data_IF_713906569346
#
_entry.id   IF_713906569346
#
_cell.length_a   1.000
_cell.length_b   1.000
_cell.length_c   1.000
_cell.angle_alpha   90.00
_cell.angle_beta   90.00
_cell.angle_gamma   90.00
#
_symmetry.space_group_name_H-M   'P 1'
#
loop_
_entity.id
_entity.type
_entity.pdbx_description
1 polymer ?
#
# COMPACT_ATOMS: atom_id res chain seq x y z
N UNK A 1 3.73 13.24 41.30
CA UNK A 1 3.38 11.68 40.70
C UNK A 1 2.50 11.91 39.57
N UNK A 2 2.79 11.85 37.93
CA UNK A 2 1.74 12.20 37.26
C UNK A 2 1.16 10.69 37.57
N UNK A 3 0.00 10.73 37.21
CA UNK A 3 -1.06 9.25 37.03
C UNK A 3 -0.29 8.53 35.54
N UNK A 4 -0.67 7.00 36.17
CA UNK A 4 -0.10 6.50 34.95
C UNK A 4 -0.68 6.64 33.69
N UNK A 5 -0.26 7.60 32.55
CA UNK A 5 -1.17 7.19 31.19
C UNK A 5 -1.57 6.30 30.65
N UNK A 6 -3.00 6.38 30.83
CA UNK A 6 -3.51 5.03 30.58
C UNK A 6 -3.31 5.39 28.83
N UNK A 7 -3.18 4.79 27.87
CA UNK A 7 -2.74 4.42 26.49
C UNK A 7 -4.21 3.88 26.01
N UNK A 8 -4.49 5.00 25.23
CA UNK A 8 -5.58 4.85 24.47
C UNK A 8 -5.72 3.39 23.35
N UNK A 9 -6.34 2.80 23.36
CA UNK A 9 -6.36 1.77 22.35
C UNK A 9 -6.75 1.88 21.21
N UNK A 10 -6.34 1.34 19.68
CA UNK A 10 -7.34 1.63 18.66
C UNK A 10 -8.39 0.11 19.05
N UNK A 11 -9.81 1.28 18.44
CA UNK A 11 -10.98 0.15 18.22
C UNK A 11 -10.47 -1.15 17.60
N UNK A 12 -10.26 -1.02 15.93
CA UNK A 12 -9.99 -1.89 15.39
C UNK A 12 -8.48 -3.05 15.23
N UNK A 13 -7.93 -2.14 15.96
CA UNK A 13 -5.91 -2.41 16.40
C UNK A 13 -5.62 -2.65 17.85
N UNK A 14 -7.01 -3.35 18.53
CA UNK A 14 -6.36 -3.67 20.07
C UNK A 14 -5.32 -4.35 20.05
N UNK A 15 -5.08 -4.50 21.40
CA UNK A 15 -3.93 -5.02 21.91
C UNK A 15 -3.72 -6.86 21.70
N UNK A 16 -5.12 -7.04 22.05
CA UNK A 16 -5.38 -8.63 21.41
C UNK A 16 -5.40 -8.70 20.00
N UNK A 17 -6.12 -7.84 19.29
CA UNK A 17 -5.50 -7.77 17.63
C UNK A 17 -4.80 -7.99 17.10
N UNK A 18 -3.43 -7.27 17.91
CA UNK A 18 -2.43 -7.45 17.69
C UNK A 18 -1.25 -8.57 18.00
N UNK A 19 -1.35 -8.94 19.12
CA UNK A 19 -0.80 -10.26 19.68
C UNK A 19 -1.51 -11.01 18.45
N UNK A 20 -2.46 -11.47 18.54
CA UNK A 20 -2.82 -12.69 17.66
C UNK A 20 -1.43 -12.02 16.18
N UNK A 21 -2.17 -10.86 15.38
CA UNK A 21 -1.01 -10.75 13.71
C UNK A 21 0.34 -11.06 14.06
N UNK A 22 0.94 -10.88 15.60
CA UNK A 22 1.99 -10.76 15.66
C UNK A 22 2.40 -12.97 15.90
N UNK A 23 1.96 -13.40 16.79
CA UNK A 23 1.61 -14.93 17.21
C UNK A 23 1.66 -15.32 15.53
N UNK A 24 1.07 -14.67 14.74
CA UNK A 24 0.68 -15.63 13.55
C UNK A 24 1.68 -15.18 12.41
N UNK A 25 2.59 -14.55 12.69
CA UNK A 25 3.24 -14.30 11.64
C UNK A 25 4.79 -14.60 12.31
N UNK A 26 4.85 -14.89 13.45
CA UNK A 26 5.97 -15.74 13.94
C UNK A 26 5.96 -16.71 13.83
N UNK A 27 4.76 -17.35 13.72
CA UNK A 27 4.70 -18.88 13.74
C UNK A 27 3.68 -19.92 12.67
N UNK A 28 3.56 -18.87 11.58
CA UNK A 28 2.82 -18.99 10.58
C UNK A 28 1.72 -19.79 11.32
N UNK A 29 1.25 -20.03 11.78
CA UNK A 29 -0.40 -20.33 12.37
C UNK A 29 -1.64 -19.29 12.50
N UNK A 30 -2.23 -20.01 11.48
CA UNK A 30 -3.35 -18.93 12.00
C UNK A 30 -4.57 -19.75 12.46
N UNK A 31 -5.91 -19.31 13.38
CA UNK A 31 -6.46 -20.02 13.81
C UNK A 31 -7.94 -20.06 12.55
N UNK A 32 -7.87 -21.68 12.15
CA UNK A 32 -9.21 -22.08 11.88
C UNK A 32 -10.05 -21.84 12.80
N UNK A 33 -11.39 -21.16 12.30
CA UNK A 33 -11.95 -20.76 13.63
C UNK A 33 -13.64 -20.52 12.08
N UNK A 34 -14.71 -21.23 12.56
CA UNK A 34 -16.18 -20.49 12.17
C UNK A 34 -16.14 -18.70 12.19
N UNK A 35 -16.98 -17.99 11.56
CA UNK A 35 -17.38 -16.57 11.93
C UNK A 35 -19.13 -16.38 12.51
N UNK A 36 -19.08 -16.41 14.17
CA UNK A 36 -20.51 -16.40 14.98
C UNK A 36 -20.04 -15.75 15.70
N UNK A 37 -20.81 -14.16 15.87
CA UNK A 37 -20.65 -13.44 17.00
C UNK A 37 -20.87 -13.74 18.18
N UNK A 38 -20.31 -13.24 19.64
CA UNK A 38 -20.41 -13.21 20.75
C UNK A 38 -20.72 -11.79 21.41
N UNK A 39 -21.25 -10.65 20.47
CA UNK A 39 -21.35 -9.22 20.11
C UNK A 39 -20.35 -8.21 20.28
N UNK A 40 -20.34 -7.31 19.44
CA UNK A 40 -21.25 -6.14 19.27
C UNK A 40 -21.48 -5.86 18.17
N UNK A 41 -22.21 -4.71 17.24
CA UNK A 41 -23.82 -4.79 16.49
C UNK A 41 -23.12 -3.63 15.92
N UNK A 42 -23.32 -3.07 14.44
CA UNK A 42 -23.23 -3.09 12.88
C UNK A 42 -23.19 -1.43 12.64
N UNK A 43 -21.73 -0.88 12.21
CA UNK A 43 -21.28 0.40 11.18
C UNK A 43 -21.65 0.11 9.62
N UNK A 44 -21.77 1.24 8.93
CA UNK A 44 -21.40 0.78 7.74
C UNK A 44 -20.49 -0.24 6.56
N UNK A 45 -19.34 -0.57 8.04
CA UNK A 45 -18.58 -1.60 7.32
C UNK A 45 -18.57 -2.90 7.93
N UNK A 46 -20.06 -2.78 8.26
CA UNK A 46 -20.51 -4.26 9.01
C UNK A 46 -21.56 -4.82 7.98
N UNK A 47 -21.94 -4.50 6.91
CA UNK A 47 -22.96 -4.72 5.75
C UNK A 47 -21.65 -5.36 5.03
N UNK A 48 -21.84 -6.31 5.37
CA UNK A 48 -21.21 -7.45 4.23
C UNK A 48 -22.69 -8.14 3.23
N UNK A 49 -22.70 -7.70 2.00
CA UNK A 49 -23.53 -8.50 1.05
C UNK A 49 -22.98 -9.78 0.29
N UNK A 50 -23.61 -10.91 0.88
CA UNK A 50 -22.74 -12.47 0.39
C UNK A 50 -23.53 -12.08 -0.97
N UNK A 51 -22.95 -11.99 -2.23
CA UNK A 51 -24.02 -12.34 -3.03
C UNK A 51 -23.24 -13.73 -3.78
N UNK A 52 -22.74 -13.80 -3.19
CA UNK A 52 -22.54 -15.42 -3.33
C UNK A 52 -23.55 -16.78 -3.57
N UNK A 53 -24.80 -16.01 -2.82
CA UNK A 53 -26.28 -17.25 -3.19
C UNK A 53 -27.03 -16.11 -4.08
N UNK A 54 -26.64 -14.91 -4.64
CA UNK A 54 -27.78 -14.37 -5.35
C UNK A 54 -27.24 -13.83 -6.64
N UNK A 55 -26.24 -14.04 -6.86
CA UNK A 55 -25.85 -13.75 -8.61
C UNK A 55 -24.84 -14.93 -8.93
N UNK A 56 -24.11 -15.68 -7.89
CA UNK A 56 -23.52 -16.93 -8.79
C UNK A 56 -23.54 -18.28 -7.56
N UNK A 57 -23.22 -19.73 -8.04
CA UNK A 57 -23.15 -20.52 -7.15
C UNK A 57 -21.90 -20.78 -6.32
N UNK A 58 -21.88 -21.34 -5.36
CA UNK A 58 -20.56 -21.01 -4.15
C UNK A 58 -19.88 -22.35 -5.23
N UNK A 59 -18.34 -22.21 -5.15
CA UNK A 59 -17.85 -23.57 -5.33
C UNK A 59 -17.61 -24.64 -4.69
N UNK A 60 -17.65 -25.78 -4.93
CA UNK A 60 -17.47 -27.03 -4.31
C UNK A 60 -15.98 -27.23 -4.45
N UNK A 61 -15.31 -26.63 -2.73
CA UNK A 61 -13.89 -26.79 -2.87
C UNK A 61 -12.87 -27.72 -3.18
N UNK A 62 -13.67 -29.79 -3.01
CA UNK A 62 -13.82 -30.50 -3.31
C UNK A 62 -13.70 -30.91 -4.81
N UNK A 63 -14.14 -30.28 -5.55
CA UNK A 63 -14.09 -30.86 -7.07
C UNK A 63 -13.98 -29.60 -7.85
N UNK A 64 -14.11 -28.15 -7.16
CA UNK A 64 -13.31 -26.62 -7.43
C UNK A 64 -12.67 -25.91 -7.36
N UNK A 65 -11.67 -25.49 -8.01
CA UNK A 65 -10.29 -24.79 -7.34
C UNK A 65 -10.79 -23.20 -7.47
N UNK A 66 -11.02 -22.91 -6.41
CA UNK A 66 -10.77 -21.14 -6.20
C UNK A 66 -9.71 -20.54 -7.19
N UNK A 67 -9.85 -19.57 -7.97
CA UNK A 67 -8.48 -18.89 -8.70
C UNK A 67 -8.39 -17.80 -8.19
N UNK A 68 -7.53 -17.43 -7.09
CA UNK A 68 -6.80 -16.00 -6.53
C UNK A 68 -6.20 -15.59 -7.37
N UNK A 69 -5.79 -15.67 -8.74
CA UNK A 69 -5.09 -14.82 -9.65
C UNK A 69 -5.56 -14.15 -10.14
N UNK A 70 -4.83 -12.45 -10.28
CA UNK A 70 -5.51 -11.19 -10.36
C UNK A 70 -4.43 -10.74 -11.74
N UNK A 71 -4.94 -10.32 -12.14
CA UNK A 71 -4.38 -9.78 -13.59
C UNK A 71 -5.21 -8.14 -13.33
N UNK A 72 -4.26 -7.06 -13.55
CA UNK A 72 -4.39 -5.91 -13.71
C UNK A 72 -3.90 -5.13 -15.12
N UNK A 73 -4.94 -4.55 -15.45
CA UNK A 73 -4.64 -3.86 -16.83
C UNK A 73 -5.27 -5.05 -18.31
N UNK A 74 -5.72 -6.08 -18.04
CA UNK A 74 -6.42 -7.38 -19.09
C UNK A 74 -6.74 -6.56 -20.36
N UNK A 75 -7.61 -5.44 -20.61
CA UNK A 75 -8.29 -4.54 -21.77
C UNK A 75 -7.12 -3.80 -22.37
N UNK A 76 -6.64 -3.36 -21.98
CA UNK A 76 -5.62 -2.13 -22.35
C UNK A 76 -3.89 -1.64 -22.65
N UNK A 77 -3.65 -2.71 -21.61
CA UNK A 77 -1.80 -2.33 -20.91
C UNK A 77 -1.17 -3.65 -22.05
N UNK A 78 -0.74 -3.25 -22.37
CA UNK A 78 0.27 -4.00 -23.79
C UNK A 78 1.19 -5.01 -22.70
N UNK A 79 1.42 -4.79 -21.63
CA UNK A 79 1.79 -6.04 -20.26
C UNK A 79 1.18 -5.63 -19.41
N UNK A 80 0.26 -6.57 -19.13
CA UNK A 80 -0.50 -6.59 -17.79
C UNK A 80 0.32 -6.94 -16.43
N UNK A 81 -0.20 -6.33 -15.43
CA UNK A 81 0.60 -6.97 -14.21
C UNK A 81 0.02 -8.41 -13.67
N UNK A 82 0.28 -9.65 -13.65
CA UNK A 82 -0.36 -10.71 -12.87
C UNK A 82 0.14 -10.83 -11.51
N UNK A 83 -0.81 -11.13 -10.99
CA UNK A 83 -0.59 -11.40 -9.27
C UNK A 83 -1.29 -12.61 -9.15
N UNK A 84 -0.71 -13.32 -7.80
CA UNK A 84 -1.59 -14.62 -7.55
C UNK A 84 -2.30 -14.57 -6.85
N UNK A 85 -2.75 -13.69 -5.74
CA UNK A 85 -3.64 -13.55 -5.23
C UNK A 85 -4.25 -12.08 -5.60
N UNK A 86 -5.33 -11.64 -4.92
CA UNK A 86 -6.39 -10.43 -5.14
C UNK A 86 -5.94 -9.24 -4.20
N UNK A 87 -4.10 -9.28 -3.32
CA UNK A 87 -3.83 -8.09 -2.23
C UNK A 87 -2.73 -7.79 -2.34
N UNK A 88 -2.62 -6.62 -2.65
CA UNK A 88 -1.17 -6.11 -3.03
C UNK A 88 -1.06 -4.91 -1.87
N UNK A 89 0.61 -4.52 -1.11
CA UNK A 89 0.95 -3.93 -0.09
C UNK A 89 0.72 -2.83 -0.70
N UNK A 90 -0.27 -1.71 0.17
CA UNK A 90 0.02 -0.19 -0.25
C UNK A 90 1.15 0.39 -0.14
N UNK A 91 1.27 1.58 -1.04
CA UNK A 91 2.27 2.57 -0.92
C UNK A 91 2.61 3.32 0.42
N UNK A 92 3.81 2.87 1.14
CA UNK A 92 4.19 3.77 2.60
C UNK A 92 5.63 4.01 1.82
N UNK A 93 6.01 5.46 2.29
CA UNK A 93 7.15 6.01 1.87
C UNK A 93 8.56 5.46 2.80
N UNK A 94 9.39 5.15 1.45
CA UNK A 94 11.21 5.36 2.77
C UNK A 94 11.42 6.44 3.21
N UNK A 95 11.57 6.38 4.40
CA UNK A 95 11.35 7.43 5.50
C UNK A 95 10.04 7.63 6.52
N UNK A 96 8.93 7.52 5.90
CA UNK A 96 8.00 7.02 6.97
C UNK A 96 8.52 5.53 7.37
N UNK A 97 9.20 4.60 6.71
CA UNK A 97 9.37 2.85 7.17
C UNK A 97 10.61 3.17 6.80
N UNK A 98 11.56 2.17 7.71
CA UNK A 98 13.03 2.31 7.30
C UNK A 98 13.50 1.33 5.89
N UNK A 99 14.60 1.27 5.67
CA UNK A 99 14.91 0.83 4.55
C UNK A 99 14.68 -1.03 4.99
N UNK A 100 14.97 -1.40 5.63
CA UNK A 100 14.69 -2.96 6.39
C UNK A 100 13.11 -3.13 6.29
N UNK A 101 12.42 -2.56 6.53
CA UNK A 101 10.92 -2.72 6.42
C UNK A 101 10.53 -2.60 4.93
N UNK A 102 11.46 -1.86 4.05
CA UNK A 102 10.76 -1.55 2.77
C UNK A 102 11.37 -3.42 2.00
N UNK A 103 12.20 -3.25 2.29
CA UNK A 103 12.97 -4.75 2.18
C UNK A 103 12.35 -6.20 2.33
N UNK A 104 11.70 -5.88 3.48
CA UNK A 104 10.80 -7.11 3.87
C UNK A 104 9.73 -7.21 3.16
N UNK A 105 9.15 -6.08 3.30
CA UNK A 105 8.00 -6.22 2.74
C UNK A 105 7.82 -6.60 0.71
N UNK A 106 9.26 -5.97 0.54
CA UNK A 106 9.07 -6.32 -1.03
C UNK A 106 10.21 -8.43 -0.80
N UNK A 107 10.57 -8.76 -0.14
CA UNK A 107 10.44 -10.37 -0.18
C UNK A 107 9.59 -10.94 0.01
N UNK A 108 8.47 -10.45 1.45
CA UNK A 108 7.55 -11.68 1.47
C UNK A 108 6.11 -10.82 0.30
N UNK A 109 6.17 -10.24 -0.50
CA UNK A 109 5.38 -9.34 -1.37
C UNK A 109 5.56 -10.52 -2.56
N UNK A 110 6.91 -10.99 -3.09
CA UNK A 110 7.85 -12.00 -3.91
C UNK A 110 7.30 -13.17 -3.83
N UNK A 111 7.44 -13.50 -2.37
CA UNK A 111 7.31 -15.14 -2.30
C UNK A 111 5.71 -15.28 -2.00
N UNK A 112 4.88 -14.33 -1.70
CA UNK A 112 3.52 -14.17 -1.93
C UNK A 112 2.97 -14.10 -3.44
N UNK A 113 3.80 -13.87 -4.76
CA UNK A 113 2.85 -14.00 -5.68
C UNK A 113 2.47 -12.40 -5.89
N UNK A 114 2.60 -11.33 -4.73
CA UNK A 114 2.20 -9.96 -5.10
C UNK A 114 3.20 -8.97 -5.07
N UNK A 115 2.75 -7.58 -5.07
CA UNK A 115 2.77 -6.37 -5.22
C UNK A 115 3.33 -5.25 -4.55
N UNK A 116 4.01 -4.78 -4.11
CA UNK A 116 4.53 -3.40 -3.80
C UNK A 116 4.29 -2.57 -3.95
N UNK A 117 4.16 -1.00 -3.46
CA UNK A 117 4.30 -0.12 -3.87
C UNK A 117 5.21 1.61 -2.84
N UNK A 118 5.93 1.71 -3.91
CA UNK A 118 7.21 2.66 -3.36
C UNK A 118 6.79 3.28 -2.01
N UNK A 119 5.34 4.33 -2.23
CA UNK A 119 5.47 5.24 -1.31
C UNK A 119 5.82 6.53 -1.82
N UNK A 120 5.53 7.45 -1.00
CA UNK A 120 5.86 9.20 -1.45
C UNK A 120 8.00 9.45 -1.58
N UNK A 121 8.46 8.53 -1.41
CA UNK A 121 9.68 7.94 -1.13
C UNK A 121 10.77 8.28 -2.47
N UNK A 122 10.25 8.25 -3.55
CA UNK A 122 10.94 7.27 -4.38
C UNK A 122 11.36 5.86 -4.40
N UNK A 123 11.94 4.75 -4.90
CA UNK A 123 12.64 3.75 -5.74
C UNK A 123 13.35 3.58 -4.42
N UNK A 124 13.65 2.59 -3.45
CA UNK A 124 15.11 2.50 -2.85
C UNK A 124 15.67 1.34 -3.77
N UNK A 125 17.29 1.19 -3.53
CA UNK A 125 17.79 -0.61 -4.36
C UNK A 125 17.11 -1.45 -3.56
N UNK A 126 17.41 -1.79 -2.04
CA UNK A 126 16.99 -2.78 -1.31
C UNK A 126 15.31 -3.20 -1.67
N UNK A 127 14.55 -1.80 -1.96
CA UNK A 127 13.07 -2.61 -2.48
C UNK A 127 13.32 -3.08 -3.60
N UNK A 128 13.66 -2.59 -4.57
CA UNK A 128 14.02 -3.02 -5.98
C UNK A 128 14.70 -4.22 -6.25
N UNK A 129 14.97 -4.69 -5.27
CA UNK A 129 15.70 -5.83 -5.49
C UNK A 129 15.40 -6.76 -4.42
N UNK A 130 14.23 -6.37 -3.90
CA UNK A 130 13.44 -7.65 -3.32
C UNK A 130 11.80 -7.91 -3.80
N UNK A 131 11.44 -6.50 -4.21
CA UNK A 131 10.24 -7.28 -4.88
C UNK A 131 10.18 -7.35 -6.33
N UNK A 132 9.77 -8.59 -6.54
CA UNK A 132 9.73 -8.88 -8.23
C UNK A 132 8.53 -8.18 -9.04
N UNK A 133 7.09 -7.87 -7.90
CA UNK A 133 6.61 -6.36 -9.08
C UNK A 133 6.35 -6.07 -7.99
N UNK A 134 6.86 -4.56 -8.52
CA UNK A 134 7.07 -2.72 -7.48
C UNK A 134 6.00 -2.13 -8.47
N UNK A 135 5.20 -1.44 -8.12
CA UNK A 135 4.52 -0.23 -8.38
C UNK A 135 5.21 0.92 -7.77
N UNK A 136 5.63 1.89 -8.77
CA UNK A 136 6.06 3.54 -8.74
C UNK A 136 4.94 4.55 -8.67
N UNK A 137 4.99 4.88 -7.26
CA UNK A 137 4.22 5.92 -6.68
C UNK A 137 4.07 7.04 -7.28
N UNK A 138 3.36 7.87 -8.14
CA UNK A 138 3.53 9.61 -8.47
C UNK A 138 2.19 10.41 -7.48
N UNK A 139 3.10 10.75 -7.02
CA UNK A 139 2.37 11.95 -5.71
C UNK A 139 2.57 13.19 -6.70
N UNK A 140 2.04 14.30 -5.82
CA UNK A 140 1.67 15.75 -6.36
C UNK A 140 2.72 16.38 -6.41
N UNK A 141 3.97 16.28 -5.60
CA UNK A 141 5.62 17.23 -4.99
C UNK A 141 6.01 16.62 -5.96
N UNK A 142 6.31 15.43 -6.39
CA UNK A 142 7.65 14.20 -7.02
C UNK A 142 8.61 14.11 -6.05
N UNK A 143 8.39 14.62 -4.60
CA UNK A 143 9.47 14.06 -4.02
C UNK A 143 9.66 12.62 -4.21
N UNK A 144 11.32 12.75 -4.97
CA UNK A 144 12.23 11.31 -4.83
C UNK A 144 11.98 10.72 -6.15
N UNK A 145 11.07 11.16 -7.46
CA UNK A 145 10.81 11.03 -8.84
C UNK A 145 11.32 11.23 -9.25
N UNK A 146 12.57 9.79 -9.70
CA UNK A 146 12.89 9.74 -10.39
C UNK A 146 12.73 8.76 -11.83
N UNK A 147 13.00 9.32 -13.48
CA UNK A 147 12.71 8.52 -14.37
C UNK A 147 12.92 7.09 -14.18
N UNK A 148 14.54 7.26 -14.09
CA UNK A 148 15.41 6.26 -14.12
C UNK A 148 14.80 5.10 -13.44
N UNK A 149 13.98 5.25 -12.34
CA UNK A 149 13.54 4.17 -11.39
C UNK A 149 12.29 3.64 -11.87
N UNK A 150 11.63 5.29 -12.31
CA UNK A 150 9.72 4.41 -13.61
C UNK A 150 10.66 3.47 -14.28
N UNK A 151 11.70 3.87 -15.23
CA UNK A 151 11.09 2.51 -16.27
C UNK A 151 11.95 1.17 -15.25
N UNK A 152 12.38 1.31 -14.21
CA UNK A 152 12.24 0.05 -13.96
C UNK A 152 11.47 -0.82 -12.90
N UNK A 153 9.98 0.16 -12.83
CA UNK A 153 8.46 -0.40 -12.13
C UNK A 153 7.66 -1.07 -13.05
N UNK A 154 7.06 -1.76 -12.89
CA UNK A 154 6.23 -2.97 -13.24
C UNK A 154 4.91 -2.42 -13.58
N UNK A 155 4.37 -1.07 -12.86
CA UNK A 155 3.34 -0.37 -12.78
C UNK A 155 3.93 0.66 -12.18
N UNK A 156 2.86 1.92 -12.44
CA UNK A 156 2.80 3.32 -11.78
C UNK A 156 0.94 3.41 -11.23
N UNK A 157 1.64 4.07 -10.33
CA UNK A 157 0.62 4.62 -9.28
C UNK A 157 0.21 5.82 -9.28
N UNK A 158 -0.73 6.40 -10.00
CA UNK A 158 -0.58 7.83 -10.13
C UNK A 158 -1.49 8.33 -8.96
N UNK A 159 -1.28 9.06 -8.01
CA UNK A 159 -1.77 9.13 -6.44
C UNK A 159 -2.84 10.60 -6.09
N UNK A 160 -4.13 10.21 -6.73
CA UNK A 160 -4.63 11.36 -6.44
C UNK A 160 -5.47 12.33 -5.22
N UNK A 161 -5.28 10.66 -4.20
CA UNK A 161 -5.71 11.38 -2.94
C UNK A 161 -5.22 10.28 -2.14
N UNK A 162 -5.28 10.01 -0.56
CA UNK A 162 -5.09 9.26 0.43
C UNK A 162 -6.31 9.26 1.89
N UNK A 163 -6.87 8.16 1.88
CA UNK A 163 -7.99 8.07 2.78
C UNK A 163 -7.44 8.77 3.99
N UNK A 164 -6.44 8.90 5.02
CA UNK A 164 -6.14 9.20 5.91
C UNK A 164 -6.09 11.01 6.19
N UNK A 165 -6.18 11.57 4.85
CA UNK A 165 -6.07 12.78 5.02
C UNK A 165 -6.63 13.41 3.47
N UNK A 166 -7.99 13.21 2.54
CA UNK A 166 -8.36 13.54 1.58
C UNK A 166 -7.84 14.82 0.79
N UNK A 167 -7.44 15.81 1.51
CA UNK A 167 -7.77 17.06 0.63
C UNK A 167 -6.38 17.48 1.22
N UNK A 168 -5.86 16.91 1.82
CA UNK A 168 -3.79 17.37 1.79
C UNK A 168 -3.05 16.00 1.68
N UNK A 169 -2.03 16.72 1.19
CA UNK A 169 -0.58 15.97 0.23
C UNK A 169 0.41 14.90 1.72
N UNK A 170 1.42 14.39 1.60
CA UNK A 170 2.14 13.42 2.16
C UNK A 170 2.88 14.72 3.05
N UNK A 171 3.23 13.82 4.54
CA UNK A 171 3.77 14.96 5.18
C UNK A 171 5.27 13.88 5.95
N UNK A 172 6.43 14.54 6.03
CA UNK A 172 7.11 13.81 6.75
C UNK A 172 8.25 14.62 7.47
N UNK A 173 8.25 14.72 8.91
CA UNK A 173 8.82 15.44 9.87
C UNK A 173 10.52 15.40 9.71
N UNK A 174 11.38 16.59 10.09
CA UNK A 174 12.37 16.75 9.53
C UNK A 174 13.14 15.79 10.54
N UNK A 175 13.13 15.75 11.48
CA UNK A 175 13.03 14.36 12.31
C UNK A 175 13.74 13.14 11.89
N UNK A 176 12.73 13.12 10.88
CA UNK A 176 12.75 11.24 10.10
C UNK A 176 13.63 11.77 8.35
N UNK A 177 13.94 13.24 8.37
CA UNK A 177 14.53 13.37 7.13
C UNK A 177 15.66 13.37 7.44
N UNK A 178 16.29 12.36 7.41
CA UNK A 178 18.02 11.43 7.42
C UNK A 178 18.68 11.97 6.18
N UNK A 179 19.88 12.15 6.58
CA UNK A 179 21.14 12.34 4.81
C UNK A 179 20.27 11.61 3.77
N UNK A 180 20.07 10.37 3.89
CA UNK A 180 19.71 9.82 2.70
C UNK A 180 18.10 9.81 2.11
N UNK A 181 17.48 10.48 3.22
CA UNK A 181 16.31 10.87 2.63
C UNK A 181 15.88 12.09 1.97
N UNK A 182 17.26 12.83 2.63
CA UNK A 182 16.92 14.38 2.29
C UNK A 182 17.80 14.20 0.53
N UNK A 183 18.76 13.55 0.41
CA UNK A 183 19.46 13.10 -0.96
C UNK A 183 18.46 12.38 -1.53
N UNK A 184 17.50 11.65 -1.36
CA UNK A 184 16.71 11.03 -2.24
C UNK A 184 15.51 12.11 -2.76
N UNK A 185 15.25 13.19 -1.71
CA UNK A 185 13.64 13.99 -2.09
C UNK A 185 14.25 15.38 -3.06
N UNK A 186 15.68 15.44 -2.77
CA UNK A 186 16.57 16.89 -2.90
C UNK A 186 15.50 17.64 -1.77
N UNK A 187 16.18 17.86 -0.43
CA UNK A 187 15.15 18.32 0.16
C UNK A 187 17.00 18.06 1.42
N UNK A 188 17.00 19.74 2.50
CA UNK A 188 17.19 20.01 3.61
C UNK A 188 16.96 18.97 4.45
N UNK A 189 18.61 18.49 5.30
CA UNK A 189 18.15 17.63 6.00
C UNK A 189 17.29 18.11 7.36
N UNK A 190 16.63 17.52 7.81
CA UNK A 190 16.00 17.69 9.63
C UNK A 190 15.08 19.15 9.34
N UNK A 191 14.61 19.09 7.83
CA UNK A 191 13.33 19.98 7.49
C UNK A 191 11.95 19.32 7.14
N UNK A 192 10.89 19.94 7.59
CA UNK A 192 10.02 18.83 7.32
C UNK A 192 9.72 19.30 6.12
N UNK A 193 9.27 17.96 4.96
CA UNK A 193 8.33 17.76 4.10
C UNK A 193 7.09 17.98 4.33
N UNK A 194 6.40 18.59 3.22
CA UNK A 194 5.32 19.29 3.40
C UNK A 194 4.68 18.96 1.61
N UNK A 195 3.94 17.83 1.51
CA UNK A 195 3.25 17.36 0.08
C UNK A 195 2.46 18.63 -0.80
N UNK A 196 2.55 18.62 -1.67
CA UNK A 196 1.18 19.51 -2.48
C UNK A 196 -0.16 18.77 -2.37
N UNK A 197 -1.07 19.25 -1.90
CA UNK A 197 -2.71 18.66 -2.20
C UNK A 197 -2.96 18.18 -3.53
N UNK A 198 -2.50 19.00 -4.75
CA UNK A 198 -2.95 19.03 -6.10
C UNK A 198 -1.67 18.97 -6.61
N UNK A 199 -1.53 17.96 -7.79
CA UNK A 199 -0.53 18.04 -8.85
C UNK A 199 -0.21 19.20 -9.64
N UNK A 200 0.70 19.69 -9.72
CA UNK A 200 1.06 21.44 -10.68
C UNK A 200 0.52 20.98 -11.70
N UNK A 201 0.68 19.63 -12.29
CA UNK A 201 1.04 19.82 -14.15
C UNK A 201 -0.42 19.51 -14.60
N UNK A 202 -1.19 19.20 -13.94
CA UNK A 202 -2.86 18.89 -14.26
C UNK A 202 -4.03 19.44 -13.21
N UNK A 203 -4.99 19.79 -14.08
CA UNK A 203 -6.07 20.28 -12.84
C UNK A 203 -6.90 19.33 -13.30
N UNK A 204 -7.40 18.90 -14.38
CA UNK A 204 -9.09 17.59 -14.76
C UNK A 204 -8.55 16.64 -15.37
N UNK A 205 -9.61 16.22 -15.79
CA UNK A 205 -9.40 14.75 -16.55
C UNK A 205 -8.74 14.60 -17.70
N UNK A 206 -8.87 15.61 -18.53
CA UNK A 206 -8.24 15.62 -20.06
C UNK A 206 -6.32 15.84 -19.77
N UNK A 207 -6.03 16.46 -18.39
CA UNK A 207 -4.69 16.92 -18.42
C UNK A 207 -4.39 15.18 -17.68
N UNK A 208 -5.33 14.75 -17.00
CA UNK A 208 -4.56 13.71 -16.38
C UNK A 208 -4.35 13.05 -17.59
N UNK A 209 -5.05 13.09 -18.68
CA UNK A 209 -5.27 11.89 -19.86
C UNK A 209 -3.47 12.34 -20.90
N UNK A 210 -3.17 13.59 -20.71
CA UNK A 210 -2.23 13.66 -21.22
C UNK A 210 -0.93 13.51 -20.11
N UNK A 211 -0.90 13.38 -18.81
CA UNK A 211 -0.28 12.87 -17.92
C UNK A 211 0.03 10.98 -17.59
N UNK A 212 -0.58 10.55 -18.32
CA UNK A 212 -0.63 9.35 -18.27
C UNK A 212 -0.31 8.93 -19.71
N UNK A 213 -0.44 9.52 -20.91
CA UNK A 213 0.49 9.17 -21.99
C UNK A 213 1.72 9.77 -22.16
N UNK A 214 1.94 10.63 -21.35
CA UNK A 214 3.56 10.59 -20.74
C UNK A 214 4.66 9.63 -20.21
N UNK A 215 3.94 9.26 -19.24
CA UNK A 215 3.97 8.58 -18.49
C UNK A 215 4.21 6.72 -19.06
N UNK A 216 3.51 6.70 -20.26
CA UNK A 216 3.79 5.45 -20.81
C UNK A 216 5.07 5.98 -22.03
#
# INVERSE_FOLDING_TARGET
>A
MNPPRRLEESFSFNRQTLEYIHHAAEQGLYEIRGLGAKRHLPTFDDLVFLTASASRYPLEGYREKCATKTVLGSRHAKQPVELEIPITIAGMSFGALSANSKESLGRAATEMGTSTTTGDGGMTPEERRASKVLVYQCLPSRYGFNPDDVRRADAIEIVIGQGAKPGGGGMLLGQKISPRVAQMRTLPEGIDQRSACRHPDWTGPDDLTIKILELR
#
